data_IF_834036877578
#
_entry.id   IF_834036877578
#
_cell.length_a   1.000
_cell.length_b   1.000
_cell.length_c   1.000
_cell.angle_alpha   90.00
_cell.angle_beta   90.00
_cell.angle_gamma   90.00
#
_symmetry.space_group_name_H-M   'P 1'
#
loop_
_entity.id
_entity.type
_entity.pdbx_description
1 polymer ?
#
# COMPACT_ATOMS: atom_id res chain seq x y z
N UNK A 1 9.77 -23.74 5.39
CA UNK A 1 9.04 -22.80 4.71
C UNK A 1 8.66 -21.37 4.94
N UNK A 2 9.26 -20.52 4.23
CA UNK A 2 8.69 -18.79 4.45
C UNK A 2 7.48 -18.74 4.96
N UNK A 3 6.86 -18.64 6.23
CA UNK A 3 5.60 -18.59 6.63
C UNK A 3 5.28 -16.57 6.40
N UNK A 4 6.52 -16.02 6.24
CA UNK A 4 6.22 -14.58 5.98
C UNK A 4 6.61 -13.65 4.53
N UNK A 5 6.38 -14.81 3.46
CA UNK A 5 6.52 -14.04 2.49
C UNK A 5 4.72 -14.01 2.15
N UNK A 6 4.74 -12.79 1.32
CA UNK A 6 3.45 -12.17 0.94
C UNK A 6 3.44 -12.32 -0.89
N UNK A 7 2.87 -13.64 -1.30
CA UNK A 7 2.49 -13.94 -2.58
C UNK A 7 1.43 -13.28 -3.16
N UNK A 8 0.30 -13.32 -2.57
CA UNK A 8 -1.53 -12.75 -2.76
C UNK A 8 -1.43 -14.34 -3.18
N UNK A 9 -0.84 -15.55 -3.48
CA UNK A 9 -2.01 -16.61 -4.09
C UNK A 9 -3.15 -17.20 -2.93
N UNK A 10 -3.94 -17.99 -3.32
CA UNK A 10 -5.06 -18.62 -2.68
C UNK A 10 -4.68 -19.13 -1.01
N UNK A 11 -3.47 -19.79 -1.17
CA UNK A 11 -2.97 -20.86 0.16
C UNK A 11 -1.80 -19.80 0.83
N UNK A 12 -1.14 -18.59 0.78
CA UNK A 12 -0.56 -17.82 1.51
C UNK A 12 -1.16 -16.50 1.86
N UNK A 13 -0.37 -15.58 2.84
CA UNK A 13 -0.63 -14.29 3.20
C UNK A 13 -0.66 -12.98 2.02
N UNK A 14 -1.84 -12.11 1.89
CA UNK A 14 -2.14 -11.34 1.18
C UNK A 14 -1.83 -9.89 1.54
N UNK A 15 -1.05 -9.07 0.44
CA UNK A 15 -0.53 -8.13 1.00
C UNK A 15 -1.64 -7.51 1.42
N UNK A 16 -2.86 -7.15 0.77
CA UNK A 16 -4.30 -6.50 1.29
C UNK A 16 -4.64 -7.09 3.26
N UNK A 17 -4.66 -8.22 2.97
CA UNK A 17 -5.16 -8.45 4.62
C UNK A 17 -3.55 -8.15 5.21
N UNK A 18 -2.76 -8.20 5.22
CA UNK A 18 -1.61 -7.60 6.03
C UNK A 18 -1.33 -6.30 6.57
N UNK A 19 -1.66 -5.38 5.01
CA UNK A 19 -2.19 -4.30 5.50
C UNK A 19 -3.04 -3.28 5.98
N UNK A 20 -3.89 -3.90 6.33
CA UNK A 20 -5.27 -3.92 7.00
C UNK A 20 -4.73 -4.18 8.42
N UNK A 21 -3.90 -5.52 8.42
CA UNK A 21 -3.87 -5.58 10.30
C UNK A 21 -2.93 -4.17 10.72
N UNK A 22 -1.72 -4.15 9.80
CA UNK A 22 -0.69 -2.57 10.11
C UNK A 22 -1.61 -1.60 10.84
N UNK A 23 -2.45 -1.29 9.22
CA UNK A 23 -3.68 0.07 9.77
C UNK A 23 -4.29 -0.45 10.91
N UNK A 24 -4.70 -1.48 11.50
CA UNK A 24 -5.53 -1.15 12.45
C UNK A 24 -4.55 -0.94 13.98
N UNK A 25 -3.22 -1.45 13.88
CA UNK A 25 -2.61 -1.59 14.94
C UNK A 25 -1.36 -0.21 15.17
N UNK A 26 -0.97 0.33 14.15
CA UNK A 26 -0.28 1.48 13.71
C UNK A 26 -0.65 2.21 14.23
N UNK A 27 0.22 3.52 14.91
CA UNK A 27 -0.19 4.85 14.90
C UNK A 27 0.50 5.72 13.91
N UNK A 28 1.62 5.27 12.73
CA UNK A 28 2.39 5.68 12.20
C UNK A 28 2.95 4.62 10.66
N UNK A 29 2.81 5.40 9.71
CA UNK A 29 3.13 3.84 8.90
C UNK A 29 4.36 4.39 7.47
N UNK A 30 4.83 3.77 7.75
CA UNK A 30 6.45 4.34 6.29
C UNK A 30 6.11 3.47 5.29
N UNK A 31 5.76 4.30 3.88
CA UNK A 31 5.92 2.96 2.74
C UNK A 31 7.31 4.38 1.81
N UNK A 32 7.95 2.97 1.84
CA UNK A 32 8.80 3.40 0.59
C UNK A 32 8.67 2.32 -0.53
N UNK A 33 8.09 2.81 -1.63
CA UNK A 33 7.17 2.18 -3.41
C UNK A 33 8.63 2.72 -4.15
N UNK A 34 8.83 1.46 -4.82
CA UNK A 34 9.05 1.75 -6.78
C UNK A 34 8.28 2.80 -7.17
N UNK A 35 7.53 1.98 -7.50
CA UNK A 35 5.69 2.53 -8.22
C UNK A 35 4.37 2.56 -7.25
N UNK A 36 3.72 3.76 -7.87
CA UNK A 36 2.24 3.60 -7.17
C UNK A 36 1.17 3.90 -8.36
N UNK A 37 -0.05 2.82 -8.36
CA UNK A 37 -1.10 2.39 -8.63
C UNK A 37 -2.39 3.16 -8.28
N UNK A 38 -3.44 4.08 -8.33
CA UNK A 38 -4.18 5.23 -7.76
C UNK A 38 -4.70 3.33 -7.57
N UNK A 39 -5.69 2.54 -8.39
CA UNK A 39 -6.31 1.54 -8.49
C UNK A 39 -6.05 0.71 -7.14
N UNK A 40 -4.63 0.54 -6.41
CA UNK A 40 -4.19 -0.09 -4.99
C UNK A 40 -5.31 0.75 -3.94
N UNK A 41 -5.46 1.89 -4.29
CA UNK A 41 -5.51 2.73 -3.37
C UNK A 41 -6.92 2.74 -2.39
N UNK A 42 -8.11 2.32 -3.57
CA UNK A 42 -9.23 2.08 -2.92
C UNK A 42 -9.63 1.62 -1.88
N UNK A 43 -8.78 0.13 -1.27
CA UNK A 43 -9.38 -0.57 -0.71
C UNK A 43 -8.42 -0.19 0.58
N UNK A 44 -6.88 0.63 0.59
CA UNK A 44 -6.69 1.03 1.78
C UNK A 44 -7.48 1.89 2.22
N UNK A 45 -7.79 2.83 1.23
CA UNK A 45 -8.26 4.17 1.99
C UNK A 45 -9.45 4.48 2.65
N UNK A 46 -10.67 3.14 2.02
CA UNK A 46 -11.30 3.27 3.19
C UNK A 46 -11.02 2.57 4.51
N UNK A 47 -10.09 1.95 5.14
CA UNK A 47 -9.47 1.38 6.33
C UNK A 47 -8.76 2.74 6.69
N UNK A 48 -7.90 3.63 5.95
CA UNK A 48 -7.28 4.75 6.53
C UNK A 48 -8.13 5.77 6.81
N UNK A 49 -9.34 5.77 6.15
CA UNK A 49 -10.58 7.04 7.18
C UNK A 49 -11.49 6.21 8.44
N UNK A 50 -11.38 4.82 8.73
CA UNK A 50 -11.87 4.25 10.03
C UNK A 50 -10.28 4.59 10.79
N UNK A 51 -9.37 5.32 10.81
CA UNK A 51 -8.30 5.80 11.87
C UNK A 51 -7.96 7.12 11.71
N UNK A 52 -8.57 8.27 11.76
CA UNK A 52 -7.84 9.47 11.82
C UNK A 52 -6.93 10.10 12.56
N UNK A 53 -6.63 9.56 13.22
CA UNK A 53 -5.54 9.65 13.90
C UNK A 53 -3.70 8.89 13.69
N UNK A 54 -4.17 7.88 12.23
CA UNK A 54 -3.03 7.23 11.55
C UNK A 54 -2.17 8.46 10.84
N UNK A 55 -0.88 8.52 11.21
CA UNK A 55 -0.41 9.09 9.89
C UNK A 55 0.37 8.15 8.69
N UNK A 56 0.03 8.53 7.86
CA UNK A 56 0.60 7.51 6.95
C UNK A 56 1.66 8.93 5.81
N UNK A 57 3.18 8.17 5.62
CA UNK A 57 3.72 8.75 5.13
C UNK A 57 4.53 7.69 3.80
N UNK A 58 4.20 8.21 2.23
CA UNK A 58 4.69 7.73 1.22
C UNK A 58 5.91 8.27 0.46
N UNK A 59 7.38 7.27 0.15
CA UNK A 59 7.84 7.87 -0.49
C UNK A 59 7.90 7.16 -1.68
N UNK A 60 7.96 7.46 -3.17
CA UNK A 60 7.41 6.83 -4.04
C UNK A 60 8.55 7.00 -5.16
N UNK A 61 9.47 6.16 -5.39
CA UNK A 61 10.68 6.50 -6.12
C UNK A 61 10.47 6.62 -7.80
N UNK A 62 9.47 6.67 -8.22
CA UNK A 62 9.38 6.85 -9.65
C UNK A 62 8.77 8.33 -10.03
N UNK A 63 9.70 8.30 -11.27
CA UNK A 63 9.38 9.78 -12.29
C UNK A 63 8.10 9.18 -13.25
N UNK A 64 7.23 8.26 -12.75
CA UNK A 64 5.52 8.53 -13.57
C UNK A 64 5.49 10.21 -13.89
N UNK A 65 5.97 10.41 -13.85
CA UNK A 65 5.52 11.92 -14.49
C UNK A 65 6.18 12.30 -16.12
N UNK A 66 7.31 11.51 -16.17
CA UNK A 66 7.74 11.36 -17.40
C UNK A 66 6.85 10.54 -18.36
N UNK A 67 6.01 9.46 -17.89
CA UNK A 67 6.17 8.42 -18.49
C UNK A 67 4.46 8.08 -19.12
N UNK A 68 3.89 9.02 -18.20
CA UNK A 68 2.29 9.81 -17.98
C UNK A 68 1.92 11.25 -18.96
N UNK A 69 3.06 11.93 -19.01
CA UNK A 69 3.07 13.23 -19.49
C UNK A 69 3.43 12.83 -21.51
N UNK A 70 3.25 11.94 -21.76
CA UNK A 70 3.16 11.06 -23.11
C UNK A 70 1.81 10.82 -23.51
N UNK A 71 0.72 10.62 -22.97
CA UNK A 71 -0.83 10.34 -23.25
C UNK A 71 -1.55 11.87 -23.22
N UNK A 72 -0.97 12.23 -24.11
CA UNK A 72 -1.96 13.67 -25.10
C UNK A 72 -2.59 13.40 -26.52
#
# INVERSE_FOLDING_TARGET
>A
MANNFITNNKTNKSLKGRLNTLIGISDELKFLVGFFYFSGWQELFENLKKNENLTLKLLVGLQVDQILNKIV
#
